data_IF_050548728431
#
_entry.id   IF_050548728431
#
_cell.length_a   1.000
_cell.length_b   1.000
_cell.length_c   1.000
_cell.angle_alpha   90.00
_cell.angle_beta   90.00
_cell.angle_gamma   90.00
#
_symmetry.space_group_name_H-M   'P 1'
#
loop_
_entity.id
_entity.type
_entity.pdbx_description
1 polymer ?
#
# COMPACT_ATOMS: atom_id res chain seq x y z
N UNK A 1 -12.40 27.63 2.49
CA UNK A 1 -11.92 27.23 0.92
C UNK A 1 -11.00 27.49 0.29
N UNK A 2 -10.17 26.36 -0.40
CA UNK A 2 -9.26 27.38 -1.00
C UNK A 2 -9.24 27.36 -2.22
N UNK A 3 -8.50 28.89 -2.31
CA UNK A 3 -7.90 29.13 -3.81
C UNK A 3 -8.19 27.98 -4.78
N UNK A 4 -8.98 28.37 -5.74
CA UNK A 4 -8.95 27.15 -6.80
C UNK A 4 -7.37 27.65 -8.11
N UNK A 5 -7.01 29.04 -8.10
CA UNK A 5 -6.08 29.83 -9.09
C UNK A 5 -5.16 30.16 -8.35
N UNK A 6 -3.67 29.11 -8.18
CA UNK A 6 -2.53 29.09 -7.92
C UNK A 6 -1.87 29.83 -9.03
N UNK A 7 -2.68 30.34 -10.08
CA UNK A 7 -1.47 30.50 -11.50
C UNK A 7 -1.09 29.60 -12.05
N UNK A 8 -0.68 29.00 -12.02
CA UNK A 8 0.70 27.68 -12.14
C UNK A 8 0.61 26.78 -12.90
N UNK A 9 -0.47 26.05 -12.94
CA UNK A 9 -0.88 25.26 -13.76
C UNK A 9 -0.61 23.92 -12.90
N UNK A 10 -0.34 23.65 -11.98
CA UNK A 10 -0.30 22.73 -11.17
C UNK A 10 -1.26 22.73 -9.75
N UNK A 11 -1.93 21.84 -10.69
CA UNK A 11 -3.14 21.83 -9.67
C UNK A 11 -3.56 21.49 -8.10
N UNK A 12 -4.52 22.05 -7.27
CA UNK A 12 -4.64 22.24 -6.21
C UNK A 12 -3.88 22.38 -4.79
N UNK A 13 -4.45 22.77 -3.90
CA UNK A 13 -3.83 23.33 -2.67
C UNK A 13 -2.97 22.04 -1.87
N UNK A 14 -3.28 20.98 -1.92
CA UNK A 14 -2.38 19.91 -1.90
C UNK A 14 -1.33 20.14 -2.12
N UNK A 15 -0.52 20.34 -3.34
CA UNK A 15 0.50 20.27 -4.31
C UNK A 15 1.02 21.97 -3.64
N UNK A 16 0.52 22.68 -3.51
CA UNK A 16 1.63 24.17 -3.23
C UNK A 16 1.24 23.81 -1.53
N UNK A 17 0.95 23.35 -0.72
CA UNK A 17 1.17 22.63 0.64
C UNK A 17 2.70 22.05 0.59
N UNK A 18 2.74 20.99 -0.46
CA UNK A 18 3.87 20.06 -0.29
C UNK A 18 4.86 20.83 -0.65
N UNK A 19 5.15 21.49 -1.76
CA UNK A 19 6.22 22.62 -2.32
C UNK A 19 6.46 22.99 -1.39
N UNK A 20 5.58 23.74 -0.35
CA UNK A 20 6.16 24.64 0.89
C UNK A 20 6.19 24.25 1.91
N UNK A 21 6.04 23.07 2.21
CA UNK A 21 6.64 22.01 3.20
C UNK A 21 8.48 21.62 2.38
N UNK A 22 8.14 20.85 1.56
CA UNK A 22 9.49 20.57 0.91
C UNK A 22 10.85 21.91 0.97
N UNK A 23 10.18 23.25 0.62
CA UNK A 23 10.95 24.27 0.53
C UNK A 23 11.19 24.75 2.33
N UNK A 24 10.49 24.96 2.95
CA UNK A 24 10.39 25.13 4.72
C UNK A 24 11.51 23.97 5.27
N UNK A 25 11.35 23.00 4.32
CA UNK A 25 12.26 21.25 5.44
C UNK A 25 13.26 21.44 4.95
N UNK A 26 14.38 22.41 4.07
CA UNK A 26 15.65 23.19 3.87
C UNK A 26 15.93 23.96 4.69
N UNK A 27 15.53 24.75 5.40
CA UNK A 27 15.70 26.07 6.36
C UNK A 27 15.91 25.19 7.62
N UNK A 28 16.92 26.16 8.45
CA UNK A 28 16.96 26.31 10.06
C UNK A 28 17.28 27.31 10.59
N UNK A 29 16.28 27.82 11.48
CA UNK A 29 15.16 26.49 11.99
C UNK A 29 13.92 26.34 10.64
N UNK A 30 13.49 25.44 10.50
CA UNK A 30 12.27 24.96 9.31
C UNK A 30 11.35 25.05 10.11
N UNK A 31 10.17 26.34 9.29
CA UNK A 31 9.16 26.88 10.00
C UNK A 31 7.99 27.04 8.54
N UNK A 32 7.18 26.88 8.52
CA UNK A 32 6.20 27.34 7.76
C UNK A 32 4.83 28.36 8.45
N UNK A 33 4.50 29.28 7.74
CA UNK A 33 3.66 30.64 8.03
C UNK A 33 2.33 30.15 6.97
N UNK A 34 1.42 29.84 7.74
CA UNK A 34 0.08 29.42 7.57
C UNK A 34 -0.56 30.77 7.59
N UNK A 35 -1.45 31.11 6.15
CA UNK A 35 -2.39 32.31 6.81
C UNK A 35 -3.78 31.62 6.38
N UNK A 36 -4.62 31.34 7.48
CA UNK A 36 -5.97 30.37 7.61
C UNK A 36 -6.43 31.56 7.93
N UNK A 37 -7.61 31.53 7.05
CA UNK A 37 -9.19 32.52 6.86
C UNK A 37 -10.04 31.62 7.76
N UNK A 38 -10.41 32.44 8.87
CA UNK A 38 -11.97 31.90 10.04
C UNK A 38 -12.54 32.83 9.87
N UNK A 39 -13.85 32.49 9.29
CA UNK A 39 -14.92 33.81 8.64
C UNK A 39 -14.43 34.97 7.81
N UNK A 40 -14.42 36.21 8.55
CA UNK A 40 -14.23 37.12 7.88
C UNK A 40 -12.14 37.35 8.59
N UNK A 41 -11.80 36.70 9.49
CA UNK A 41 -10.47 36.92 10.16
C UNK A 41 -9.57 36.02 9.29
N UNK A 42 -8.44 36.89 9.26
CA UNK A 42 -7.03 36.40 8.94
C UNK A 42 -6.18 36.25 9.75
N UNK A 43 -5.87 35.02 9.55
CA UNK A 43 -4.93 34.04 11.06
C UNK A 43 -3.21 34.04 10.69
N UNK A 44 -2.29 34.72 10.86
CA UNK A 44 -1.40 33.95 10.55
C UNK A 44 -0.83 32.84 11.70
N UNK A 45 0.00 31.68 11.29
CA UNK A 45 0.38 30.55 12.28
C UNK A 45 1.49 30.40 12.11
N UNK A 46 2.46 30.28 12.84
CA UNK A 46 3.68 30.27 12.42
C UNK A 46 3.62 28.50 13.11
N UNK A 47 3.70 27.42 12.18
CA UNK A 47 4.15 25.83 12.71
C UNK A 47 5.62 25.64 12.49
N UNK A 48 6.04 25.51 13.69
CA UNK A 48 7.69 24.34 13.45
C UNK A 48 7.62 23.26 12.99
N UNK A 49 8.51 22.99 11.68
CA UNK A 49 8.81 21.71 11.13
C UNK A 49 9.71 21.25 12.33
N UNK A 50 9.69 19.91 12.64
CA UNK A 50 11.01 19.08 13.06
C UNK A 50 11.90 19.31 11.99
N UNK A 51 13.33 19.63 12.65
CA UNK A 51 14.19 20.25 11.85
C UNK A 51 15.17 18.89 11.25
N UNK A 52 15.42 18.94 10.23
CA UNK A 52 15.95 18.39 8.96
C UNK A 52 15.24 17.37 8.54
N UNK A 53 15.84 16.52 7.32
CA UNK A 53 15.16 15.56 6.84
C UNK A 53 15.66 14.25 7.05
N UNK A 54 15.20 13.91 7.88
CA UNK A 54 15.16 12.04 8.09
C UNK A 54 16.24 12.04 6.92
N UNK A 55 17.40 10.99 7.35
CA UNK A 55 17.99 9.94 6.29
C UNK A 55 17.33 9.14 6.11
N UNK A 56 17.37 8.60 5.03
CA UNK A 56 16.39 7.04 4.57
C UNK A 56 16.35 6.44 5.41
N UNK A 57 17.51 6.29 5.97
CA UNK A 57 17.77 4.81 6.72
C UNK A 57 17.04 5.61 8.21
N UNK A 58 16.85 6.57 8.68
CA UNK A 58 16.20 7.24 10.25
C UNK A 58 14.58 7.42 10.07
N UNK A 59 14.27 7.35 8.79
CA UNK A 59 12.64 7.04 8.07
C UNK A 59 12.17 5.87 7.76
N UNK A 60 13.40 5.13 7.31
CA UNK A 60 12.81 3.44 7.59
C UNK A 60 12.90 2.84 8.53
N UNK A 61 13.52 3.52 9.38
CA UNK A 61 13.41 2.83 10.85
C UNK A 61 12.78 3.29 11.94
N UNK A 62 11.99 4.91 11.60
CA UNK A 62 10.97 5.52 12.19
C UNK A 62 9.58 4.63 11.82
N UNK A 63 9.25 4.50 10.29
CA UNK A 63 8.39 3.44 9.82
C UNK A 63 8.22 2.09 10.44
N UNK A 64 9.25 1.32 10.19
CA UNK A 64 9.45 0.41 11.07
C UNK A 64 9.10 -0.61 12.12
N UNK A 65 9.47 0.82 13.10
CA UNK A 65 9.04 1.02 14.21
C UNK A 65 7.44 1.12 15.26
N UNK A 66 7.35 1.95 13.98
CA UNK A 66 5.51 2.48 14.06
C UNK A 66 4.40 1.28 13.53
N UNK A 67 5.00 0.86 12.59
CA UNK A 67 4.47 -0.50 11.68
C UNK A 67 4.31 -1.49 12.88
N UNK A 68 5.67 -2.28 13.91
CA UNK A 68 5.75 -3.34 14.81
C UNK A 68 4.74 -3.09 15.69
N UNK A 69 4.60 -1.49 16.56
CA UNK A 69 3.65 -0.48 17.39
C UNK A 69 2.42 -1.00 17.16
N UNK A 70 2.19 -0.74 15.83
CA UNK A 70 0.50 -1.04 15.59
C UNK A 70 0.20 -2.29 14.94
N UNK A 71 1.00 -3.12 14.35
CA UNK A 71 0.60 -4.11 14.57
C UNK A 71 -0.57 -5.41 15.70
N UNK A 72 -1.38 -5.84 14.75
CA UNK A 72 -2.23 -6.75 16.17
C UNK A 72 -1.75 -7.79 16.10
N UNK A 73 -2.48 -8.95 17.48
CA UNK A 73 -1.55 -10.02 17.85
C UNK A 73 -2.17 -10.70 16.57
N UNK A 74 -3.10 -10.65 15.88
CA UNK A 74 -3.75 -11.37 14.41
C UNK A 74 -2.52 -11.45 13.13
N UNK A 75 -1.72 -10.50 13.29
CA UNK A 75 -1.18 -10.35 12.32
C UNK A 75 -1.45 -8.87 11.39
N UNK A 76 -2.41 -8.29 11.43
CA UNK A 76 -3.24 -7.41 10.63
C UNK A 76 -2.30 -5.73 11.27
N UNK A 77 -2.74 -5.43 10.05
CA UNK A 77 -3.05 -3.57 10.17
C UNK A 77 -4.28 -2.78 9.83
N UNK A 78 -4.21 -2.71 10.63
CA UNK A 78 -6.60 -2.02 10.53
C UNK A 78 -5.76 -0.69 10.10
N UNK A 79 -6.48 -0.18 8.80
CA UNK A 79 -6.57 1.29 8.15
C UNK A 79 -7.54 2.35 8.92
N UNK A 80 -8.53 1.66 9.73
CA UNK A 80 -9.53 2.38 10.55
C UNK A 80 -10.84 2.61 9.34
N UNK A 81 -10.64 2.16 8.06
CA UNK A 81 -11.77 2.49 6.94
C UNK A 81 -12.68 0.89 6.75
N UNK A 82 -12.27 -0.56 7.71
CA UNK A 82 -12.76 -1.52 7.88
C UNK A 82 -13.05 -1.78 6.97
N UNK A 83 -12.98 -3.66 6.96
CA UNK A 83 -13.46 -4.65 5.53
C UNK A 83 -12.48 -4.69 4.85
N UNK A 84 -12.17 -4.83 3.45
CA UNK A 84 -11.82 -5.35 2.44
C UNK A 84 -10.48 -5.07 2.73
N UNK A 85 -10.10 -3.61 3.05
CA UNK A 85 -9.20 -2.94 3.04
C UNK A 85 -7.82 -3.71 3.85
N UNK A 86 -8.19 -4.66 5.24
CA UNK A 86 -7.14 -4.97 5.86
C UNK A 86 -6.33 -6.14 5.35
N UNK A 87 -6.74 -6.63 4.42
CA UNK A 87 -5.76 -7.55 3.76
C UNK A 87 -4.73 -6.43 2.60
N UNK A 88 -5.00 -6.01 1.89
CA UNK A 88 -4.10 -5.19 0.97
C UNK A 88 -3.17 -4.20 2.00
N UNK A 89 -4.07 -3.50 2.59
CA UNK A 89 -2.75 -2.96 3.52
C UNK A 89 -1.91 -3.58 4.30
N UNK A 90 -2.21 -4.62 4.95
CA UNK A 90 -1.61 -5.44 5.77
C UNK A 90 -0.67 -6.24 4.84
N UNK A 91 -0.70 -6.74 3.75
CA UNK A 91 0.24 -7.16 2.67
C UNK A 91 1.52 -6.00 2.72
N UNK A 92 1.29 -4.64 1.94
CA UNK A 92 1.90 -3.32 1.90
C UNK A 92 2.92 -2.81 3.63
N UNK A 93 2.23 -2.96 4.66
CA UNK A 93 2.90 -3.01 5.69
C UNK A 93 4.18 -4.27 5.48
N UNK A 94 3.91 -5.29 5.63
CA UNK A 94 4.63 -6.51 5.54
C UNK A 94 5.57 -6.33 4.37
N UNK A 95 5.21 -5.57 3.26
CA UNK A 95 5.99 -5.70 2.42
C UNK A 95 7.49 -4.23 2.39
N UNK A 96 6.95 -3.28 3.39
CA UNK A 96 7.59 -2.06 3.89
C UNK A 96 8.56 -2.96 5.22
N UNK A 97 8.35 -3.68 5.85
CA UNK A 97 9.23 -4.65 6.81
C UNK A 97 10.07 -5.08 6.01
N UNK A 98 9.98 -5.81 5.49
CA UNK A 98 10.80 -6.75 4.45
C UNK A 98 11.64 -5.72 3.75
N UNK A 99 11.23 -4.85 3.20
CA UNK A 99 12.33 -3.97 2.69
C UNK A 99 13.18 -3.16 3.27
N UNK A 100 13.11 -2.91 4.51
CA UNK A 100 13.67 -2.35 5.64
C UNK A 100 14.48 -3.39 6.22
N UNK A 101 14.23 -4.70 6.62
CA UNK A 101 14.92 -5.84 7.11
C UNK A 101 14.56 -6.82 7.42
N UNK A 102 14.18 -8.04 6.29
CA UNK A 102 14.15 -8.91 5.96
C UNK A 102 14.16 -10.05 6.99
N UNK A 103 14.95 -10.11 7.75
CA UNK A 103 15.34 -10.89 9.25
C UNK A 103 14.77 -10.33 10.39
N UNK A 104 15.26 -9.60 10.42
CA UNK A 104 15.03 -8.51 11.62
C UNK A 104 13.23 -9.02 12.46
N UNK A 105 12.27 -8.44 10.77
CA UNK A 105 11.34 -8.13 10.86
C UNK A 105 10.31 -10.01 10.61
N UNK A 106 11.09 -10.60 10.33
CA UNK A 106 10.42 -11.85 10.40
C UNK A 106 9.35 -12.39 10.58
N UNK A 107 9.47 -12.42 12.23
CA UNK A 107 8.08 -12.84 12.77
C UNK A 107 6.93 -11.89 13.07
N UNK A 108 7.15 -10.95 12.35
CA UNK A 108 6.04 -9.72 12.12
C UNK A 108 5.63 -9.93 10.92
N UNK A 109 5.96 -10.30 9.74
CA UNK A 109 6.13 -10.46 8.37
C UNK A 109 5.49 -11.82 8.22
N UNK A 110 5.57 -12.88 9.15
CA UNK A 110 4.87 -14.00 9.04
C UNK A 110 3.27 -14.07 9.43
N UNK A 111 3.25 -13.44 10.52
CA UNK A 111 1.87 -12.96 11.23
C UNK A 111 0.94 -12.32 10.13
N UNK A 112 1.28 -11.62 9.22
CA UNK A 112 0.80 -10.52 8.32
C UNK A 112 0.62 -11.46 7.61
N UNK A 113 1.76 -12.60 7.15
CA UNK A 113 1.11 -13.64 5.66
C UNK A 113 -0.13 -14.58 6.10
N UNK A 114 0.18 -15.17 8.02
CA UNK A 114 -1.07 -16.18 8.28
C UNK A 114 -2.08 -15.37 8.35
N UNK A 115 -2.36 -13.76 8.78
CA UNK A 115 -3.24 -13.18 8.74
C UNK A 115 -3.99 -13.22 6.94
N UNK A 116 -3.12 -12.91 6.28
CA UNK A 116 -3.68 -12.69 5.04
C UNK A 116 -3.94 -13.91 4.35
N UNK A 117 -3.82 -15.14 4.53
CA UNK A 117 -4.02 -16.29 4.08
C UNK A 117 -5.13 -16.87 4.63
N UNK A 118 -5.62 -16.58 6.03
CA UNK A 118 -6.85 -17.42 6.62
C UNK A 118 -7.82 -15.97 6.21
N UNK A 119 -7.61 -14.91 5.48
CA UNK A 119 -9.00 -14.06 5.44
C UNK A 119 -8.81 -13.83 4.12
N UNK A 120 -7.91 -13.73 2.59
CA UNK A 120 -8.41 -13.98 1.56
C UNK A 120 -7.94 -15.51 0.71
N UNK A 121 -6.99 -15.78 0.92
CA UNK A 121 -6.09 -16.83 0.20
C UNK A 121 -7.08 -18.78 0.41
N UNK A 122 -7.19 -18.38 1.66
CA UNK A 122 -8.46 -19.89 1.64
C UNK A 122 -9.77 -19.31 1.11
N UNK A 123 -10.09 -18.78 0.69
CA UNK A 123 -11.54 -18.19 0.49
C UNK A 123 -11.76 -18.34 -1.34
N UNK A 124 -10.52 -18.69 -1.49
CA UNK A 124 -10.49 -18.65 -3.21
C UNK A 124 -10.86 -19.95 -3.58
N UNK A 125 -11.70 -20.28 -4.42
CA UNK A 125 -12.45 -21.31 -5.32
C UNK A 125 -11.74 -21.16 -6.98
N UNK A 126 -11.07 -22.27 -7.11
CA UNK A 126 -10.25 -21.70 -8.77
C UNK A 126 -11.77 -22.34 -9.76
N UNK A 127 -12.38 -22.95 -8.96
CA UNK A 127 -13.94 -24.00 -9.64
C UNK A 127 -14.71 -22.10 -10.25
N UNK A 128 -14.73 -21.57 -9.43
CA UNK A 128 -15.74 -20.32 -9.56
C UNK A 128 -14.75 -19.09 -9.17
N UNK A 129 -13.85 -18.53 -10.14
CA UNK A 129 -13.16 -17.92 -9.37
C UNK A 129 -13.77 -16.43 -9.36
N UNK A 130 -15.54 -16.07 -9.74
CA UNK A 130 -16.09 -15.14 -9.48
C UNK A 130 -16.50 -14.85 -8.16
N UNK A 131 -16.17 -15.59 -7.02
CA UNK A 131 -15.73 -15.59 -5.87
C UNK A 131 -14.75 -15.31 -5.04
N UNK A 132 -14.26 -15.09 -3.98
CA UNK A 132 -13.33 -14.96 -3.07
C UNK A 132 -12.90 -13.35 -3.00
N UNK A 133 -11.39 -13.49 -3.08
CA UNK A 133 -11.39 -11.83 -2.60
C UNK A 133 -11.11 -11.39 -4.16
N UNK A 134 -11.05 -9.73 -3.80
CA UNK A 134 -11.33 -9.00 -4.73
C UNK A 134 -9.89 -9.39 -5.08
N UNK A 135 -9.56 -8.87 -6.61
CA UNK A 135 -8.23 -8.13 -6.83
C UNK A 135 -6.97 -7.69 -6.62
N UNK A 136 -7.10 -6.77 -6.06
CA UNK A 136 -6.63 -6.25 -5.04
C UNK A 136 -5.90 -7.23 -3.92
N UNK A 137 -6.66 -8.07 -3.41
CA UNK A 137 -6.23 -8.73 -1.85
C UNK A 137 -5.56 -9.92 -2.67
N UNK A 138 -5.71 -10.51 -3.98
CA UNK A 138 -5.26 -11.62 -4.61
C UNK A 138 -3.87 -10.75 -5.04
N UNK A 139 -3.46 -9.71 -5.54
CA UNK A 139 -2.49 -9.34 -6.43
C UNK A 139 -1.09 -8.93 -5.50
N UNK A 140 -1.81 -8.14 -4.11
CA UNK A 140 -0.85 -7.55 -2.96
C UNK A 140 -0.34 -8.89 -2.04
N UNK A 141 -1.23 -9.74 -2.02
CA UNK A 141 -0.85 -11.19 -1.42
C UNK A 141 0.23 -11.80 -2.13
N UNK A 142 -0.19 -12.01 -3.16
CA UNK A 142 0.95 -12.74 -4.35
C UNK A 142 2.36 -11.86 -4.70
N UNK A 143 2.11 -10.26 -4.34
CA UNK A 143 3.64 -9.61 -4.28
C UNK A 143 4.31 -9.92 -3.17
N UNK A 144 3.53 -9.63 -1.74
CA UNK A 144 4.03 -10.09 -0.84
C UNK A 144 4.83 -11.37 -0.77
N UNK A 145 3.75 -12.98 -1.20
CA UNK A 145 4.64 -14.04 -1.10
C UNK A 145 5.46 -14.24 -1.58
N UNK A 146 6.02 -13.51 -3.10
CA UNK A 146 6.86 -13.58 -4.03
C UNK A 146 8.19 -12.94 -3.28
N UNK A 147 7.92 -11.68 -3.14
CA UNK A 147 9.15 -10.97 -2.88
C UNK A 147 9.51 -11.86 -1.27
N UNK A 148 8.70 -11.99 -0.35
CA UNK A 148 9.12 -12.51 0.92
C UNK A 148 9.95 -14.27 0.59
N UNK A 149 9.56 -15.18 -0.90
CA UNK A 149 10.61 -16.32 -1.05
C UNK A 149 11.75 -15.61 -1.89
N UNK A 150 11.70 -14.30 -2.56
CA UNK A 150 12.65 -13.91 -3.23
C UNK A 150 13.73 -13.45 -1.92
N UNK A 151 13.65 -12.93 -1.02
CA UNK A 151 14.45 -12.15 0.23
C UNK A 151 14.58 -13.32 1.28
N UNK A 152 14.01 -14.22 1.58
CA UNK A 152 14.32 -15.49 2.71
C UNK A 152 14.67 -16.86 1.96
N UNK A 153 14.52 -17.29 0.79
CA UNK A 153 14.60 -18.49 0.03
C UNK A 153 13.63 -19.50 0.93
N UNK A 154 12.60 -18.87 1.60
CA UNK A 154 11.53 -19.78 2.21
C UNK A 154 10.71 -20.00 1.24
N UNK A 155 9.93 -21.47 0.97
CA UNK A 155 9.05 -21.48 0.10
C UNK A 155 7.96 -22.38 0.80
N UNK A 156 8.06 -21.78 1.74
CA UNK A 156 6.44 -22.28 2.95
C UNK A 156 5.08 -22.13 2.33
N UNK A 157 5.01 -20.93 1.54
CA UNK A 157 4.02 -20.54 0.69
C UNK A 157 3.92 -20.38 -0.75
N UNK A 158 4.73 -21.42 -1.21
CA UNK A 158 4.33 -21.70 -2.32
C UNK A 158 3.27 -21.47 -2.80
N UNK A 159 2.48 -22.62 -2.76
CA UNK A 159 1.18 -23.27 -3.05
C UNK A 159 -0.02 -21.90 -3.01
N UNK A 160 0.26 -21.04 -1.56
CA UNK A 160 -0.53 -19.83 -1.49
C UNK A 160 -0.11 -18.73 -2.64
N UNK A 161 0.87 -19.28 -2.97
CA UNK A 161 1.04 -17.70 -4.11
C UNK A 161 0.61 -18.37 -5.02
N UNK A 162 0.74 -19.57 -5.90
CA UNK A 162 0.58 -20.44 -7.39
C UNK A 162 -1.06 -19.79 -7.20
N UNK A 163 -2.10 -20.31 -6.09
CA UNK A 163 -3.40 -19.76 -5.73
C UNK A 163 -3.71 -18.59 -6.20
N UNK A 164 -3.45 -17.59 -5.59
CA UNK A 164 -3.28 -16.19 -5.88
C UNK A 164 -3.10 -16.04 -7.32
N UNK A 165 -2.45 -15.96 -8.02
CA UNK A 165 -1.49 -16.20 -9.32
C UNK A 165 -2.85 -16.71 -10.24
N UNK A 166 -3.05 -17.98 -9.64
CA UNK A 166 -4.26 -18.99 -10.87
C UNK A 166 -5.76 -17.89 -10.69
N UNK A 167 -6.20 -17.72 -9.58
CA UNK A 167 -7.15 -16.50 -9.36
C UNK A 167 -6.78 -14.96 -10.65
N UNK A 168 -5.96 -14.76 -10.23
CA UNK A 168 -5.93 -13.45 -11.31
C UNK A 168 -5.34 -14.07 -12.66
N UNK A 169 -4.65 -15.26 -13.02
CA UNK A 169 -5.17 -15.36 -14.42
C UNK A 169 -6.30 -16.08 -14.70
N UNK A 170 -7.04 -16.21 -14.52
CA UNK A 170 -8.23 -16.95 -14.40
C UNK A 170 -9.46 -15.54 -14.58
N UNK A 171 -9.26 -14.34 -14.10
CA UNK A 171 -10.01 -13.17 -13.85
C UNK A 171 -9.46 -12.54 -15.14
N UNK A 172 -8.70 -12.58 -15.57
CA UNK A 172 -8.12 -11.73 -16.71
C UNK A 172 -8.55 -11.58 -17.85
N UNK A 173 -9.64 -10.69 -18.37
CA UNK A 173 -10.03 -10.44 -19.89
C UNK A 173 -9.36 -10.89 -21.09
N UNK A 174 -9.80 -11.14 -21.94
CA UNK A 174 -9.26 -11.36 -23.36
C UNK A 174 -8.56 -10.38 -23.99
N UNK A 175 -8.55 -9.30 -23.20
CA UNK A 175 -7.50 -7.95 -23.66
C UNK A 175 -6.73 -7.44 -22.96
N UNK A 176 -6.40 -8.69 -21.87
CA UNK A 176 -5.20 -8.68 -21.26
C UNK A 176 -5.38 -7.60 -19.11
N UNK A 177 -7.04 -7.54 -19.16
CA UNK A 177 -7.07 -5.98 -18.37
C UNK A 177 -7.74 -7.26 -17.21
N UNK A 178 -7.69 -6.30 -15.92
CA UNK A 178 -8.17 -6.53 -14.98
C UNK A 178 -9.49 -5.78 -14.49
N UNK A 179 -10.62 -5.62 -13.28
CA UNK A 179 -11.28 -4.83 -12.56
C UNK A 179 -10.85 -5.18 -11.32
N UNK A 180 -11.51 -4.41 -10.87
CA UNK A 180 -11.90 -4.74 -9.06
C UNK A 180 -12.32 -6.08 -8.70
N UNK A 181 -13.27 -6.51 -9.25
CA UNK A 181 -13.62 -7.67 -9.00
C UNK A 181 -13.94 -8.36 -10.42
N UNK A 182 -14.21 -9.56 -10.16
CA UNK A 182 -14.77 -10.20 -11.30
C UNK A 182 -15.80 -9.95 -12.01
N UNK A 183 -16.74 -9.41 -12.97
CA UNK A 183 -17.78 -8.84 -13.43
C UNK A 183 -17.91 -7.72 -13.02
N UNK A 184 -17.31 -6.52 -12.23
CA UNK A 184 -17.71 -5.55 -11.68
C UNK A 184 -16.91 -4.75 -12.41
N UNK A 185 -17.35 -4.01 -13.86
CA UNK A 185 -17.57 -2.98 -14.21
C UNK A 185 -17.11 -1.17 -12.79
N UNK A 186 -16.23 -0.98 -12.44
CA UNK A 186 -15.77 -0.32 -11.53
C UNK A 186 -15.51 1.52 -11.92
N UNK A 187 -16.40 2.02 -12.35
CA UNK A 187 -16.01 3.28 -12.80
C UNK A 187 -15.38 3.13 -14.30
N UNK A 188 -16.37 2.33 -15.55
CA UNK A 188 -15.90 2.16 -16.56
C UNK A 188 -14.72 0.88 -17.07
N UNK A 189 -14.59 -0.02 -16.19
CA UNK A 189 -13.97 -0.92 -16.39
C UNK A 189 -12.77 -1.42 -16.02
N UNK A 190 -11.80 -0.49 -15.92
CA UNK A 190 -10.59 -1.50 -15.71
C UNK A 190 -9.76 -0.11 -14.84
N UNK A 191 -9.17 -0.74 -13.85
CA UNK A 191 -8.55 0.20 -13.53
C UNK A 191 -7.10 0.06 -13.01
N UNK A 192 -6.33 0.77 -14.38
CA UNK A 192 -5.22 0.73 -14.42
C UNK A 192 -4.12 0.51 -12.53
N UNK A 193 -4.49 0.66 -11.85
CA UNK A 193 -3.57 0.57 -10.56
C UNK A 193 -4.14 -1.07 -10.31
N UNK A 194 -4.90 -1.48 -10.32
CA UNK A 194 -5.20 -3.24 -10.41
C UNK A 194 -4.43 -4.04 -10.92
N UNK A 195 -4.79 -3.25 -12.36
CA UNK A 195 -3.41 -4.03 -13.77
C UNK A 195 -2.12 -3.98 -13.66
N UNK A 196 -1.65 -3.11 -13.15
CA UNK A 196 0.03 -2.77 -12.59
C UNK A 196 -0.04 -3.93 -11.82
N UNK A 197 -0.91 -3.77 -10.59
CA UNK A 197 0.03 -4.86 -9.73
C UNK A 197 -0.35 -6.28 -9.64
N UNK A 198 -1.44 -6.90 -10.58
CA UNK A 198 -1.40 -8.06 -10.79
C UNK A 198 -0.32 -8.56 -12.09
N UNK A 199 -0.42 -7.59 -12.70
CA UNK A 199 1.09 -7.84 -13.91
C UNK A 199 2.23 -8.18 -13.18
N UNK A 200 2.23 -7.24 -12.11
CA UNK A 200 3.58 -6.97 -11.24
C UNK A 200 3.56 -8.54 -10.55
N UNK A 201 2.23 -8.99 -10.18
CA UNK A 201 2.21 -9.63 -9.40
C UNK A 201 2.83 -11.64 -9.95
N UNK A 202 2.33 -11.25 -11.46
CA UNK A 202 2.51 -12.37 -11.77
C UNK A 202 4.06 -12.40 -12.36
N UNK A 203 4.66 -11.51 -12.79
CA UNK A 203 6.12 -11.35 -13.28
C UNK A 203 6.72 -11.79 -12.26
N UNK A 204 6.47 -11.55 -10.87
CA UNK A 204 7.51 -12.17 -10.19
C UNK A 204 7.45 -13.35 -9.50
N UNK A 205 6.26 -13.73 -9.53
CA UNK A 205 5.96 -15.02 -9.71
C UNK A 205 6.00 -16.28 -10.30
N UNK A 206 6.68 -15.82 -11.84
CA UNK A 206 6.71 -16.58 -12.81
C UNK A 206 8.37 -17.45 -12.48
N UNK A 207 8.96 -16.96 -11.55
CA UNK A 207 10.10 -17.68 -11.15
C UNK A 207 9.96 -19.17 -10.08
N UNK A 208 8.47 -18.82 -9.48
CA UNK A 208 8.42 -20.09 -8.73
C UNK A 208 6.94 -20.79 -8.61
N UNK A 209 6.39 -20.38 -9.44
CA UNK A 209 4.56 -20.97 -10.08
C UNK A 209 5.23 -21.57 -11.60
#
# INVERSE_FOLDING_TARGET
>A
PFSKDTGTGLAGPQTALALALDAASGASPSSLLLEVRRGEKQIALTVGLPGGRLKPSELLDAIAKHLLATQQKSGRWQPGVGGDADVYMSAFCALSLLAADDRKYLPAIKAAIGFINEKSTSSIDLKDPRGGPKNWQAASSAILLAEYQLATGDDTYAEELAVNCDLMAARVTENGRMGHHFDIPFLGGDLVVINVQAHLALALSEKFV
#
